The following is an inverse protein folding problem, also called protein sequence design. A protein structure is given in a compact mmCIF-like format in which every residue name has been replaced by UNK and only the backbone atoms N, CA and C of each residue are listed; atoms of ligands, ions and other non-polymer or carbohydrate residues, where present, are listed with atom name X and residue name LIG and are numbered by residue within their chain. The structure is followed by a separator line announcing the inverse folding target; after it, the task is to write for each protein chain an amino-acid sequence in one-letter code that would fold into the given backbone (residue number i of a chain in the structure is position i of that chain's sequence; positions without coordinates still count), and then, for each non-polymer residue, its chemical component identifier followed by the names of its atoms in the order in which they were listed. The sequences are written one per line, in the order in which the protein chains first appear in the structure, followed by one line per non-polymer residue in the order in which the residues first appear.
data_IF_435018388847
#
_entry.id   IF_435018388847
#
_cell.length_a   1.000
_cell.length_b   1.000
_cell.length_c   1.000
_cell.angle_alpha   90.00
_cell.angle_beta   90.00
_cell.angle_gamma   90.00
#
_symmetry.space_group_name_H-M   'P 1'
#
loop_
_entity.id
_entity.type
_entity.pdbx_description
1 polymer ?
#
# COMPACT_ATOMS: atom_id res chain seq x y z
N UNK A 1 40.28 2.41 11.94
CA UNK A 1 40.00 4.04 11.36
C UNK A 1 37.96 3.72 11.32
N UNK A 2 37.58 3.88 12.30
CA UNK A 2 35.47 3.91 12.47
C UNK A 2 35.25 5.01 11.24
N UNK A 3 34.86 4.72 9.93
CA UNK A 3 34.27 5.47 8.96
C UNK A 3 33.06 5.72 9.88
N UNK A 4 33.51 7.73 10.42
CA UNK A 4 32.26 8.39 10.84
C UNK A 4 31.02 8.75 10.44
N UNK A 5 30.39 7.25 9.59
CA UNK A 5 29.05 7.09 8.84
C UNK A 5 27.96 7.89 10.35
N UNK A 6 27.49 9.05 10.19
CA UNK A 6 26.46 9.57 10.73
C UNK A 6 25.32 8.78 10.83
N UNK A 7 24.60 8.40 12.04
CA UNK A 7 23.66 7.25 12.15
C UNK A 7 22.15 8.11 10.80
N UNK A 8 21.97 7.51 9.76
CA UNK A 8 20.67 8.21 8.85
C UNK A 8 19.95 7.05 10.25
N UNK A 9 19.21 8.60 10.92
CA UNK A 9 18.13 7.40 11.46
C UNK A 9 16.77 7.61 10.34
N UNK A 10 16.62 6.53 10.03
CA UNK A 10 15.38 6.20 9.08
C UNK A 10 15.02 6.84 7.65
N UNK A 11 16.21 8.14 7.59
CA UNK A 11 15.97 9.15 6.36
C UNK A 11 16.41 8.82 5.17
N UNK A 12 16.24 9.11 3.85
CA UNK A 12 17.11 8.94 2.80
C UNK A 12 17.45 10.05 3.09
N UNK A 13 18.99 10.24 2.40
CA UNK A 13 20.16 11.67 2.31
C UNK A 13 19.46 12.89 1.66
N UNK A 14 18.51 12.55 0.39
CA UNK A 14 17.91 13.57 -0.22
C UNK A 14 17.00 14.36 0.48
N UNK A 15 16.07 13.77 1.45
CA UNK A 15 15.26 14.28 2.28
C UNK A 15 16.05 15.03 3.51
N UNK A 16 17.21 14.79 4.25
CA UNK A 16 18.05 15.33 5.05
C UNK A 16 18.34 16.91 4.26
N UNK A 17 18.80 16.65 2.98
CA UNK A 17 18.95 17.89 2.09
C UNK A 17 17.99 18.68 1.58
N UNK A 18 16.93 18.61 1.33
CA UNK A 18 15.22 19.44 0.33
C UNK A 18 14.25 19.30 1.94
N UNK A 19 14.99 19.03 2.88
CA UNK A 19 13.67 19.01 3.93
C UNK A 19 11.97 18.40 3.88
N UNK A 20 12.16 17.48 2.72
CA UNK A 20 10.82 17.32 2.09
C UNK A 20 10.81 15.71 1.90
N UNK A 21 10.51 14.82 2.73
CA UNK A 21 10.13 13.25 2.24
C UNK A 21 9.65 13.05 0.88
N UNK A 22 10.73 12.17 0.25
CA UNK A 22 10.27 12.06 -1.32
C UNK A 22 8.90 10.92 -1.09
N UNK A 23 7.71 11.74 -1.58
CA UNK A 23 6.65 11.24 -2.39
C UNK A 23 6.62 10.04 -2.91
N UNK A 24 6.64 8.81 -2.55
CA UNK A 24 6.78 7.46 -2.60
C UNK A 24 5.21 6.86 -3.33
N UNK A 25 3.75 7.65 -2.80
CA UNK A 25 2.55 7.06 -2.95
C UNK A 25 2.42 6.32 -3.98
N UNK A 26 2.85 7.06 -5.09
CA UNK A 26 2.52 6.62 -6.94
C UNK A 26 3.21 5.02 -6.80
N UNK A 27 3.95 4.47 -6.34
CA UNK A 27 4.26 3.11 -6.02
C UNK A 27 2.66 2.21 -5.40
N UNK A 28 2.47 2.48 -4.65
CA UNK A 28 1.68 1.67 -3.79
C UNK A 28 0.08 1.43 -4.49
N UNK A 29 0.08 2.71 -5.81
CA UNK A 29 -1.18 2.60 -6.17
C UNK A 29 -1.80 1.44 -7.19
N UNK A 30 -0.41 0.82 -7.89
CA UNK A 30 -0.46 0.03 -8.90
C UNK A 30 1.02 -1.42 -8.37
N UNK A 31 0.30 -2.57 -8.47
CA UNK A 31 1.13 -4.25 -8.79
C UNK A 31 1.66 -3.82 -9.84
N UNK A 32 2.96 -4.80 -10.01
CA UNK A 32 3.62 -5.24 -11.20
C UNK A 32 2.64 -5.77 -12.14
N UNK A 33 2.21 -5.44 -13.19
CA UNK A 33 1.69 -6.07 -14.38
C UNK A 33 0.12 -6.45 -14.41
N UNK A 34 -0.28 -4.78 -13.32
CA UNK A 34 -1.62 -4.89 -13.27
C UNK A 34 -2.43 -4.67 -14.28
N UNK A 35 -3.91 -4.92 -14.63
CA UNK A 35 -4.58 -3.94 -15.41
C UNK A 35 -5.25 -2.70 -14.88
N UNK A 36 -4.50 -1.91 -15.81
CA UNK A 36 -4.74 -0.37 -15.85
C UNK A 36 -5.41 0.04 -17.00
N UNK A 37 -6.32 1.26 -17.14
CA UNK A 37 -6.32 2.07 -18.46
C UNK A 37 -4.91 3.15 -18.52
N UNK A 38 -5.06 3.06 -19.81
CA UNK A 38 -3.73 4.16 -20.46
C UNK A 38 -4.90 5.03 -21.32
N UNK A 39 -4.77 6.34 -20.58
CA UNK A 39 -5.48 7.34 -21.62
C UNK A 39 -4.98 8.52 -22.47
N UNK A 40 -4.73 8.49 -23.74
CA UNK A 40 -4.40 8.80 -24.97
C UNK A 40 -4.97 10.24 -24.42
N UNK A 41 -4.45 11.53 -25.29
CA UNK A 41 -4.46 12.85 -25.65
C UNK A 41 -5.93 12.72 -26.65
N UNK A 42 -6.43 13.61 -26.70
CA UNK A 42 -7.59 14.07 -27.53
C UNK A 42 -7.38 14.44 -29.03
N UNK A 43 -5.75 14.85 -29.23
CA UNK A 43 -5.27 15.00 -30.26
C UNK A 43 -4.55 14.07 -31.01
N UNK A 44 -4.32 12.91 -30.35
CA UNK A 44 -3.67 11.64 -31.31
C UNK A 44 -4.23 10.38 -31.55
N UNK A 45 -3.84 9.92 -32.62
CA UNK A 45 -4.45 9.47 -33.40
C UNK A 45 -4.63 7.72 -32.57
N UNK A 46 -4.60 7.06 -31.31
CA UNK A 46 -4.58 6.39 -30.24
C UNK A 46 -5.65 6.23 -29.98
N UNK A 47 -6.40 5.15 -29.32
CA UNK A 47 -7.78 5.54 -28.83
C UNK A 47 -7.62 5.76 -27.62
N UNK A 48 -8.61 6.37 -27.28
CA UNK A 48 -8.68 7.61 -25.83
C UNK A 48 -8.08 6.83 -24.97
N UNK A 49 -8.94 6.11 -24.32
CA UNK A 49 -9.04 4.72 -23.37
C UNK A 49 -8.44 3.30 -24.40
N UNK A 50 -7.13 3.12 -23.71
CA UNK A 50 -7.11 1.86 -24.12
C UNK A 50 -6.38 0.86 -23.20
N UNK A 51 -6.95 -0.24 -23.26
CA UNK A 51 -6.40 -1.58 -21.88
C UNK A 51 -5.25 -1.65 -22.17
N UNK A 52 -3.81 -1.77 -21.02
CA UNK A 52 -3.01 -2.46 -21.13
C UNK A 52 -2.18 -2.73 -19.33
N UNK A 53 -1.44 -3.51 -19.73
CA UNK A 53 -0.95 -3.84 -18.39
C UNK A 53 0.39 -2.93 -17.52
N UNK A 54 0.41 -2.58 -16.46
CA UNK A 54 1.48 -1.48 -15.31
C UNK A 54 2.81 -2.49 -15.39
N UNK A 55 4.01 -2.02 -16.07
CA UNK A 55 5.14 -2.15 -15.64
C UNK A 55 5.99 -1.59 -14.74
N UNK A 56 5.99 -0.64 -14.28
CA UNK A 56 6.55 0.28 -13.63
C UNK A 56 6.03 1.74 -13.83
N UNK A 57 7.01 2.36 -12.96
CA UNK A 57 7.17 4.34 -13.08
C UNK A 57 8.36 4.29 -13.89
N UNK A 58 8.45 5.58 -15.05
CA UNK A 58 9.52 5.31 -16.19
C UNK A 58 10.01 6.73 -15.62
N UNK A 59 10.95 6.36 -15.15
CA UNK A 59 12.21 7.56 -14.50
C UNK A 59 12.55 8.18 -16.15
N UNK A 60 13.30 7.77 -17.32
CA UNK A 60 13.64 7.93 -17.96
C UNK A 60 13.09 9.35 -19.37
N UNK A 61 11.86 8.37 -19.33
CA UNK A 61 10.81 9.31 -20.36
C UNK A 61 9.68 9.94 -19.72
N UNK A 62 9.14 11.23 -19.96
CA UNK A 62 8.39 12.20 -19.61
C UNK A 62 8.39 12.93 -18.81
N UNK A 63 7.73 13.86 -17.94
CA UNK A 63 7.92 14.26 -17.09
C UNK A 63 7.67 14.22 -15.71
N UNK A 64 7.12 14.67 -14.41
CA UNK A 64 7.27 14.20 -13.30
C UNK A 64 5.84 13.30 -13.17
N UNK A 65 6.18 12.07 -13.11
CA UNK A 65 5.11 11.29 -12.97
C UNK A 65 4.31 10.09 -14.35
N UNK A 66 5.50 9.85 -14.87
CA UNK A 66 5.55 8.89 -16.09
C UNK A 66 5.48 7.40 -15.34
N UNK A 67 4.62 6.48 -16.16
CA UNK A 67 4.43 5.47 -16.06
C UNK A 67 4.83 4.51 -17.36
N UNK A 68 5.23 3.29 -17.48
CA UNK A 68 5.49 2.57 -18.27
C UNK A 68 4.41 1.23 -18.33
N UNK A 69 3.42 1.14 -19.41
CA UNK A 69 2.64 0.00 -19.67
C UNK A 69 2.58 -0.83 -20.89
N UNK A 70 2.79 -1.85 -20.58
CA UNK A 70 2.43 -3.09 -21.62
C UNK A 70 1.47 -2.69 -22.78
N UNK A 71 1.34 -2.39 -23.91
CA UNK A 71 0.00 -2.81 -25.26
C UNK A 71 0.18 -4.58 -25.13
N UNK A 72 -1.26 -4.69 -26.45
CA UNK A 72 -1.51 -5.89 -26.51
C UNK A 72 -0.50 -6.14 -27.74
N UNK A 73 0.08 -5.18 -28.61
CA UNK A 73 1.21 -5.97 -29.27
C UNK A 73 2.35 -5.90 -28.96
N UNK A 74 3.01 -6.22 -27.34
CA UNK A 74 4.30 -5.98 -26.97
C UNK A 74 4.75 -5.08 -26.44
N UNK A 75 4.44 -3.62 -27.22
CA UNK A 75 5.09 -2.23 -26.91
C UNK A 75 4.84 -1.94 -25.96
N UNK A 76 5.70 -1.39 -24.91
CA UNK A 76 5.82 -0.29 -24.23
C UNK A 76 5.29 1.31 -24.08
N UNK A 77 4.29 1.59 -24.14
CA UNK A 77 3.36 2.76 -23.97
C UNK A 77 3.71 3.36 -22.34
N UNK A 78 4.54 4.64 -22.64
CA UNK A 78 4.50 5.92 -21.47
C UNK A 78 3.69 6.47 -21.55
N UNK A 79 2.85 6.84 -20.30
CA UNK A 79 1.78 7.74 -20.23
C UNK A 79 2.18 8.41 -18.67
N UNK A 80 1.88 9.80 -18.48
CA UNK A 80 1.25 10.41 -17.36
C UNK A 80 -0.30 10.05 -16.76
N UNK A 81 -1.45 9.66 -17.44
CA UNK A 81 -2.26 9.28 -16.97
C UNK A 81 -2.76 7.70 -17.27
N UNK A 82 -2.98 7.27 -16.11
CA UNK A 82 -3.11 6.12 -15.64
C UNK A 82 -4.23 5.76 -14.86
N UNK A 83 -5.15 4.43 -14.98
CA UNK A 83 -6.03 4.75 -13.77
C UNK A 83 -6.27 3.15 -13.70
N UNK A 84 -6.50 2.70 -12.77
CA UNK A 84 -6.82 1.55 -12.31
C UNK A 84 -8.04 1.05 -12.64
N UNK A 85 -8.42 -0.44 -13.00
CA UNK A 85 -9.94 -0.82 -13.35
C UNK A 85 -10.55 -0.61 -11.95
N UNK A 86 -12.11 -0.19 -11.96
CA UNK A 86 -12.61 -0.04 -11.22
C UNK A 86 -13.04 -1.23 -10.49
N UNK A 87 -13.77 -1.94 -9.30
CA UNK A 87 -14.42 -3.15 -9.42
C UNK A 87 -15.52 -4.07 -10.22
N UNK A 88 -16.19 -2.69 -10.52
CA UNK A 88 -17.27 -2.88 -11.26
C UNK A 88 -16.82 -3.41 -12.64
N UNK A 89 -15.93 -2.32 -13.12
CA UNK A 89 -15.49 -2.78 -14.47
C UNK A 89 -14.68 -3.99 -14.40
N UNK A 90 -13.89 -4.38 -13.46
CA UNK A 90 -13.65 -5.89 -13.06
C UNK A 90 -14.08 -7.25 -13.38
N UNK A 91 -15.76 -6.74 -13.08
CA UNK A 91 -16.56 -8.46 -13.01
C UNK A 91 -17.33 -8.18 -14.28
N UNK A 92 -17.49 -6.85 -14.84
CA UNK A 92 -17.60 -6.92 -16.38
C UNK A 92 -17.61 -7.86 -17.31
N UNK A 93 -18.97 -8.56 -18.01
CA UNK A 93 -18.35 -9.49 -19.34
C UNK A 93 -17.35 -9.55 -20.31
N UNK A 94 -17.87 -7.97 -20.46
CA UNK A 94 -17.36 -6.99 -21.85
C UNK A 94 -15.54 -7.01 -21.88
N UNK A 95 -15.25 -6.41 -20.42
CA UNK A 95 -14.02 -6.25 -20.17
C UNK A 95 -13.05 -7.24 -20.03
N UNK A 96 -13.80 -8.60 -19.18
CA UNK A 96 -13.25 -10.13 -19.14
C UNK A 96 -12.85 -10.55 -20.73
N UNK A 97 -13.68 -10.14 -21.60
CA UNK A 97 -13.75 -10.64 -23.05
C UNK A 97 -12.87 -9.96 -23.46
N UNK A 98 -12.34 -8.36 -23.57
CA UNK A 98 -11.38 -7.51 -24.01
C UNK A 98 -9.89 -8.05 -23.13
N UNK A 99 -9.94 -8.29 -21.86
CA UNK A 99 -8.91 -9.32 -21.37
C UNK A 99 -8.36 -10.25 -21.95
N UNK A 100 -9.39 -11.09 -22.58
CA UNK A 100 -8.99 -12.42 -23.57
C UNK A 100 -8.57 -12.74 -24.47
N UNK A 101 -8.80 -10.92 -24.94
CA UNK A 101 -8.17 -11.01 -26.21
C UNK A 101 -6.97 -10.36 -26.22
N UNK A 102 -6.81 -9.23 -25.52
CA UNK A 102 -5.79 -8.85 -25.08
C UNK A 102 -4.59 -10.07 -24.89
N UNK A 103 -4.42 -11.12 -24.16
CA UNK A 103 -3.61 -11.61 -23.61
C UNK A 103 -3.54 -12.62 -25.12
N UNK A 104 -4.53 -12.89 -25.91
CA UNK A 104 -4.35 -14.22 -26.90
C UNK A 104 -3.50 -13.09 -28.03
N UNK A 105 -3.75 -12.14 -28.43
CA UNK A 105 -2.88 -10.61 -29.42
C UNK A 105 -1.51 -10.57 -29.03
N UNK A 106 -1.49 -10.35 -27.08
CA UNK A 106 -0.02 -10.46 -26.82
C UNK A 106 1.04 -11.39 -27.07
N UNK A 107 0.31 -12.63 -26.79
CA UNK A 107 1.11 -13.97 -26.67
C UNK A 107 1.46 -13.81 -28.40
N UNK A 108 0.24 -14.04 -29.29
CA UNK A 108 0.67 -13.74 -30.63
C UNK A 108 1.67 -13.18 -31.34
N UNK A 109 1.74 -11.56 -30.96
CA UNK A 109 2.72 -10.66 -30.78
C UNK A 109 4.05 -11.45 -30.41
N UNK A 110 3.85 -12.13 -29.11
CA UNK A 110 5.42 -13.04 -28.77
C UNK A 110 6.21 -13.83 -29.07
N UNK A 111 4.93 -15.16 -29.59
CA UNK A 111 5.56 -16.13 -30.19
C UNK A 111 6.33 -15.92 -31.42
N UNK A 112 6.64 -14.56 -32.62
CA UNK A 112 7.56 -14.58 -33.51
C UNK A 112 8.54 -14.15 -32.37
N UNK A 113 9.14 -13.88 -31.31
CA UNK A 113 10.37 -14.20 -30.50
C UNK A 113 10.23 -15.09 -30.64
N UNK A 114 11.93 -15.95 -30.78
CA UNK A 114 12.48 -17.16 -29.93
C UNK A 114 12.10 -16.79 -28.63
N UNK A 115 11.97 -18.03 -27.48
CA UNK A 115 12.46 -17.87 -26.21
C UNK A 115 13.60 -17.63 -26.10
N UNK A 116 13.41 -16.65 -24.90
CA UNK A 116 15.04 -16.51 -24.79
C UNK A 116 15.56 -17.35 -23.98
N UNK A 117 16.45 -18.09 -24.41
CA UNK A 117 16.63 -19.44 -23.71
C UNK A 117 17.48 -18.19 -22.69
N UNK A 118 17.18 -19.01 -21.14
CA UNK A 118 17.75 -18.31 -20.04
C UNK A 118 19.52 -18.69 -19.84
N UNK A 119 19.88 -19.68 -20.58
CA UNK A 119 21.18 -19.95 -20.82
C UNK A 119 22.03 -18.58 -21.64
N UNK A 120 21.42 -18.05 -22.39
CA UNK A 120 21.93 -16.90 -23.50
C UNK A 120 21.97 -15.71 -22.78
N UNK A 121 21.57 -15.57 -21.71
CA UNK A 121 21.48 -14.43 -20.71
C UNK A 121 23.23 -14.31 -20.28
N UNK A 122 24.25 -14.61 -21.31
CA UNK A 122 25.60 -14.21 -20.68
C UNK A 122 25.53 -12.82 -20.43
N UNK A 123 25.75 -12.29 -19.90
CA UNK A 123 25.72 -11.00 -19.32
C UNK A 123 26.59 -10.07 -20.60
N UNK A 124 26.72 -9.24 -21.47
CA UNK A 124 27.21 -8.03 -22.40
C UNK A 124 27.80 -7.80 -21.21
N UNK A 125 29.07 -8.24 -20.62
CA UNK A 125 30.02 -7.34 -20.60
C UNK A 125 30.32 -6.00 -21.69
N UNK A 126 29.88 -5.03 -21.45
CA UNK A 126 30.23 -4.36 -22.71
C UNK A 126 28.79 -3.13 -23.37
N UNK A 127 29.60 -1.95 -22.47
CA UNK A 127 28.56 -0.98 -23.36
C UNK A 127 27.21 -0.59 -22.90
N UNK A 128 26.97 -0.38 -21.62
CA UNK A 128 25.89 0.57 -21.33
C UNK A 128 26.86 1.28 -19.66
N UNK A 129 27.26 3.05 -20.15
CA UNK A 129 27.41 4.06 -19.34
C UNK A 129 26.19 3.96 -18.25
N UNK A 130 25.76 3.28 -17.22
CA UNK A 130 25.21 3.42 -16.10
C UNK A 130 25.66 4.35 -15.36
N UNK A 131 25.40 5.15 -14.64
CA UNK A 131 25.84 6.55 -13.17
C UNK A 131 25.74 5.49 -12.38
N UNK A 132 26.98 5.29 -11.41
CA UNK A 132 27.21 4.59 -10.46
C UNK A 132 26.10 4.33 -9.31
N UNK A 133 25.44 5.91 -9.29
CA UNK A 133 24.49 6.08 -8.35
C UNK A 133 23.40 4.96 -7.78
N UNK A 134 23.24 4.14 -8.84
CA UNK A 134 22.40 3.56 -8.44
C UNK A 134 22.46 2.09 -8.75
N UNK A 135 23.79 1.74 -8.43
CA UNK A 135 24.30 -0.15 -8.51
C UNK A 135 24.66 -0.69 -6.67
N UNK A 136 23.11 -1.51 -6.40
CA UNK A 136 23.62 -2.14 -5.41
C UNK A 136 24.83 -3.27 -5.71
N UNK A 137 25.90 -3.54 -4.58
CA UNK A 137 26.68 -4.09 -5.36
C UNK A 137 26.22 -5.72 -5.50
N UNK A 138 25.87 -6.33 -6.71
CA UNK A 138 25.74 -7.88 -6.88
C UNK A 138 27.01 -8.14 -6.34
N UNK A 139 26.85 -9.13 -5.21
CA UNK A 139 27.81 -10.06 -4.69
C UNK A 139 28.48 -11.14 -5.32
N UNK A 140 28.53 -11.03 -6.76
CA UNK A 140 28.62 -11.86 -7.74
C UNK A 140 30.58 -11.47 -7.84
N UNK A 141 31.40 -11.48 -6.96
CA UNK A 141 32.73 -12.11 -7.12
C UNK A 141 33.00 -13.22 -7.34
N UNK A 142 33.52 -14.38 -8.18
CA UNK A 142 33.63 -15.66 -8.51
C UNK A 142 34.20 -16.07 -7.68
N UNK A 143 34.98 -15.64 -6.70
CA UNK A 143 35.74 -16.45 -5.47
C UNK A 143 35.57 -16.77 -4.13
N UNK A 144 33.89 -17.11 -4.24
CA UNK A 144 33.93 -17.06 -3.34
C UNK A 144 33.90 -19.03 -2.76
N UNK A 145 34.36 -19.28 -1.99
CA UNK A 145 35.10 -20.84 -1.85
C UNK A 145 33.95 -21.62 -1.19
N UNK A 146 34.05 -22.37 -2.07
CA UNK A 146 32.89 -23.51 -1.81
C UNK A 146 33.06 -24.31 -0.47
N UNK A 147 32.42 -23.99 0.51
CA UNK A 147 32.95 -25.04 1.68
C UNK A 147 31.77 -26.36 1.25
N UNK A 148 32.22 -27.81 1.68
CA UNK A 148 30.87 -28.74 1.78
C UNK A 148 30.66 -27.88 3.10
N UNK A 149 28.77 -28.15 3.46
CA UNK A 149 28.30 -28.40 4.84
C UNK A 149 28.79 -28.98 5.38
N UNK A 150 29.26 -28.72 6.87
CA UNK A 150 29.33 -29.64 7.86
C UNK A 150 28.06 -30.31 8.27
N UNK A 151 28.00 -31.69 8.45
CA UNK A 151 26.77 -32.62 8.35
C UNK A 151 26.78 -32.71 9.69
N UNK A 152 26.01 -32.19 10.77
CA UNK A 152 26.00 -32.06 12.42
C UNK A 152 25.71 -33.55 12.29
N UNK A 153 26.36 -34.33 12.55
CA UNK A 153 25.32 -35.90 13.08
C UNK A 153 24.42 -35.74 13.94
N UNK A 154 24.50 -34.72 14.85
CA UNK A 154 23.19 -34.58 15.67
C UNK A 154 22.20 -34.36 15.08
N UNK A 155 21.66 -33.74 14.12
CA UNK A 155 20.70 -33.60 13.40
C UNK A 155 19.89 -34.13 12.54
N UNK A 156 20.26 -35.73 12.80
CA UNK A 156 19.60 -36.78 12.55
C UNK A 156 18.63 -37.20 13.42
N UNK A 157 18.53 -36.82 14.37
CA UNK A 157 17.49 -37.10 15.54
C UNK A 157 16.63 -35.94 15.80
N UNK A 158 16.89 -34.41 15.00
CA UNK A 158 15.99 -33.63 14.74
C UNK A 158 15.77 -33.57 13.41
N UNK A 159 14.42 -34.22 12.51
CA UNK A 159 14.19 -34.14 11.81
C UNK A 159 12.69 -33.48 12.46
N UNK A 160 13.47 -32.02 12.75
CA UNK A 160 12.67 -31.04 13.04
C UNK A 160 11.49 -30.68 11.55
N UNK A 161 10.38 -31.66 11.86
CA UNK A 161 9.52 -30.92 11.15
C UNK A 161 9.24 -29.08 11.39
N UNK A 162 9.82 -28.51 10.40
CA UNK A 162 9.52 -27.20 10.08
C UNK A 162 8.39 -27.15 10.00
N UNK A 163 7.56 -26.90 10.74
CA UNK A 163 6.48 -26.26 10.90
C UNK A 163 6.80 -25.03 10.10
N UNK A 164 5.93 -24.82 9.41
CA UNK A 164 6.17 -23.70 8.17
C UNK A 164 5.55 -22.87 9.04
N UNK A 165 6.05 -21.49 9.89
CA UNK A 165 5.64 -20.47 10.02
C UNK A 165 4.02 -19.98 9.48
N UNK A 166 3.28 -20.29 9.78
CA UNK A 166 2.25 -19.84 9.19
C UNK A 166 2.07 -18.76 7.78
N UNK A 167 2.15 -19.31 7.21
CA UNK A 167 1.78 -18.07 6.10
C UNK A 167 0.32 -17.45 6.02
N UNK A 168 0.99 -16.31 5.66
CA UNK A 168 0.08 -15.21 5.85
C UNK A 168 -1.25 -15.91 5.11
N UNK A 169 -1.38 -16.62 4.21
CA UNK A 169 -2.07 -16.99 3.14
C UNK A 169 -2.89 -18.44 3.40
N UNK A 170 -2.52 -19.29 4.85
CA UNK A 170 -2.86 -20.41 4.97
C UNK A 170 -4.64 -20.05 5.81
N UNK A 171 -4.74 -18.94 6.69
CA UNK A 171 -5.71 -18.53 7.53
C UNK A 171 -6.19 -17.11 7.47
N UNK A 172 -6.58 -16.85 6.37
CA UNK A 172 -7.28 -15.69 5.65
C UNK A 172 -8.56 -15.23 6.48
N UNK A 173 -9.08 -16.07 7.74
CA UNK A 173 -10.21 -15.79 8.20
C UNK A 173 -9.72 -14.69 9.54
N UNK A 174 -8.75 -14.91 9.68
CA UNK A 174 -7.55 -14.38 10.83
C UNK A 174 -7.45 -12.43 11.08
N UNK A 175 -7.86 -11.95 9.90
CA UNK A 175 -7.24 -10.49 9.85
C UNK A 175 -7.63 -9.85 10.79
N UNK A 176 -7.33 -9.59 12.44
CA UNK A 176 -7.36 -8.05 12.25
C UNK A 176 -8.28 -6.67 12.29
N UNK A 177 -9.56 -7.73 12.80
CA UNK A 177 -11.14 -6.87 12.30
C UNK A 177 -11.09 -5.61 13.05
N UNK A 178 -10.17 -5.17 14.02
CA UNK A 178 -10.48 -4.27 15.06
C UNK A 178 -9.19 -3.46 14.79
N UNK A 179 -8.08 -3.93 14.00
CA UNK A 179 -7.41 -2.94 13.83
C UNK A 179 -7.26 -1.25 13.01
N UNK A 180 -6.61 -0.13 13.30
CA UNK A 180 -7.27 0.74 13.10
C UNK A 180 -7.90 1.67 13.34
N UNK A 181 -9.22 0.87 14.00
CA UNK A 181 -9.77 0.96 14.84
C UNK A 181 -9.87 2.26 15.87
N UNK A 182 -10.89 3.64 15.46
CA UNK A 182 -10.57 4.89 16.46
C UNK A 182 -11.87 4.23 17.93
N UNK A 183 -11.02 4.98 19.14
CA UNK A 183 -11.76 4.44 20.23
C UNK A 183 -11.78 5.78 21.32
N UNK A 184 -12.43 6.04 21.58
CA UNK A 184 -13.06 7.07 22.35
C UNK A 184 -12.96 6.43 24.13
N UNK A 185 -12.76 6.82 25.39
CA UNK A 185 -12.42 6.93 25.96
C UNK A 185 -12.95 8.01 26.77
N UNK A 186 -14.06 8.17 27.64
CA UNK A 186 -14.04 9.39 29.47
C UNK A 186 -13.44 9.24 30.22
N UNK A 187 -12.56 9.89 30.23
CA UNK A 187 -11.74 9.48 31.82
C UNK A 187 -11.36 11.21 32.74
N UNK A 188 -12.68 11.01 33.80
CA UNK A 188 -12.43 12.38 34.85
C UNK A 188 -13.07 13.32 34.01
N UNK A 189 -14.16 12.84 33.07
CA UNK A 189 -15.21 14.10 32.28
C UNK A 189 -14.03 14.78 31.26
N UNK A 190 -12.46 14.36 30.77
CA UNK A 190 -12.17 14.33 29.89
C UNK A 190 -11.82 13.58 28.56
N UNK A 191 -12.27 13.54 27.36
CA UNK A 191 -11.92 12.68 26.54
C UNK A 191 -11.19 12.38 26.00
N UNK A 192 -10.61 11.38 25.88
CA UNK A 192 -9.00 10.72 25.42
C UNK A 192 -9.38 9.89 24.23
N UNK A 193 -8.77 10.15 23.35
CA UNK A 193 -8.67 9.09 21.76
C UNK A 193 -7.55 8.05 21.55
N UNK A 194 -7.83 6.94 21.42
CA UNK A 194 -6.85 5.93 20.83
C UNK A 194 -7.31 5.20 19.30
N UNK A 195 -6.25 4.83 19.02
CA UNK A 195 -6.04 3.88 17.92
C UNK A 195 -5.57 2.40 17.99
N UNK A 196 -6.47 1.32 17.74
CA UNK A 196 -6.01 -0.23 17.78
C UNK A 196 -5.10 0.16 16.83
N UNK A 197 -3.68 -0.75 17.63
CA UNK A 197 -2.51 -0.64 16.84
C UNK A 197 -1.96 -2.04 16.20
N UNK A 198 -2.83 -2.95 16.98
CA UNK A 198 -2.56 -4.83 16.54
C UNK A 198 -2.91 -5.60 17.74
N UNK A 199 -3.55 -7.01 17.29
CA UNK A 199 -3.53 -7.98 18.27
C UNK A 199 -2.34 -7.97 19.17
N UNK A 200 -2.68 -8.43 20.33
CA UNK A 200 -1.63 -8.65 21.50
C UNK A 200 -0.84 -10.22 21.33
N UNK A 201 0.61 -9.98 20.66
CA UNK A 201 1.50 -11.29 20.94
C UNK A 201 2.14 -11.34 22.41
N UNK A 202 2.29 -12.62 22.95
CA UNK A 202 3.02 -13.19 23.96
C UNK A 202 4.95 -13.50 23.17
N UNK A 203 5.60 -13.18 24.43
CA UNK A 203 7.36 -13.04 24.18
C UNK A 203 7.20 -14.20 23.20
N UNK A 204 6.52 -15.90 23.36
CA UNK A 204 6.30 -16.59 21.97
C UNK A 204 6.12 -16.62 20.77
N UNK A 205 6.11 -15.21 20.40
CA UNK A 205 5.17 -14.83 19.57
C UNK A 205 3.51 -15.28 19.11
N UNK A 206 3.14 -15.88 19.75
CA UNK A 206 1.52 -16.54 19.27
C UNK A 206 0.77 -15.25 20.43
N UNK A 207 -0.55 -15.43 19.32
CA UNK A 207 -1.37 -14.20 20.11
C UNK A 207 -1.91 -14.87 21.44
N UNK A 208 -2.16 -13.71 21.88
CA UNK A 208 -3.15 -13.71 23.00
C UNK A 208 -4.70 -13.37 22.94
N UNK A 209 -5.33 -14.42 23.16
CA UNK A 209 -6.85 -14.85 23.28
C UNK A 209 -7.42 -15.48 21.94
N UNK A 210 -8.78 -16.29 22.11
CA UNK A 210 -8.99 -17.19 20.94
C UNK A 210 -9.64 -16.11 20.26
N UNK A 211 -9.84 -16.11 18.89
CA UNK A 211 -11.11 -15.53 18.19
C UNK A 211 -12.02 -16.24 18.07
N UNK A 212 -13.32 -15.51 17.53
CA UNK A 212 -14.12 -15.64 18.04
C UNK A 212 -15.61 -15.08 16.52
N UNK A 213 -16.18 -15.74 15.71
CA UNK A 213 -17.24 -15.16 14.43
C UNK A 213 -18.18 -13.79 15.65
N UNK A 214 -18.62 -14.66 16.63
CA UNK A 214 -19.51 -13.56 17.34
C UNK A 214 -18.60 -12.70 18.65
N UNK A 215 -19.08 -11.83 17.82
CA UNK A 215 -17.81 -10.84 19.32
C UNK A 215 -18.12 -11.02 20.82
N UNK A 216 -18.95 -11.37 21.60
CA UNK A 216 -19.50 -11.62 22.57
C UNK A 216 -18.88 -12.93 22.78
N UNK A 217 -18.09 -13.78 22.54
CA UNK A 217 -17.52 -15.03 22.45
C UNK A 217 -16.06 -14.70 22.45
N UNK A 218 -15.52 -13.61 21.84
CA UNK A 218 -14.26 -13.21 21.03
C UNK A 218 -13.78 -12.53 22.49
N UNK A 219 -12.01 -13.85 22.72
CA UNK A 219 -11.71 -13.56 23.73
C UNK A 219 -10.02 -13.02 23.39
N UNK A 220 -10.23 -12.37 22.42
CA UNK A 220 -8.85 -11.88 21.52
C UNK A 220 -8.69 -9.95 22.07
N UNK A 221 -7.10 -10.22 22.60
CA UNK A 221 -6.61 -9.30 22.58
C UNK A 221 -6.14 -8.28 22.22
N UNK A 222 -6.53 -6.63 21.70
CA UNK A 222 -5.74 -5.82 21.21
C UNK A 222 -4.97 -4.56 22.08
N UNK A 223 -4.19 -4.14 21.52
CA UNK A 223 -3.24 -2.97 21.99
C UNK A 223 -3.59 -2.07 21.30
N UNK A 224 -3.73 -0.33 21.96
CA UNK A 224 -4.53 0.24 21.71
C UNK A 224 -3.41 1.67 22.05
N UNK A 225 -2.85 2.11 21.58
CA UNK A 225 -2.22 3.66 21.80
C UNK A 225 -3.24 4.72 21.63
N UNK A 226 -3.06 5.23 22.87
CA UNK A 226 -3.62 6.45 23.05
C UNK A 226 -2.96 7.83 22.63
N UNK A 227 -3.49 8.98 22.80
CA UNK A 227 -2.90 10.31 22.12
C UNK A 227 -1.68 10.84 22.78
N UNK A 228 -1.90 10.59 24.10
CA UNK A 228 -0.95 10.56 25.12
C UNK A 228 0.59 9.77 24.91
N UNK A 229 0.37 8.78 24.02
CA UNK A 229 1.15 7.91 23.51
C UNK A 229 1.20 6.56 24.86
N UNK A 230 0.65 6.64 25.79
CA UNK A 230 0.10 5.65 26.78
C UNK A 230 -0.74 4.33 25.95
N UNK A 231 -0.24 3.05 26.16
CA UNK A 231 -0.98 1.65 25.36
C UNK A 231 -1.33 1.26 26.63
N UNK A 232 -2.81 0.88 26.25
CA UNK A 232 -3.23 -0.23 27.13
C UNK A 232 -3.94 -1.15 26.44
N UNK A 233 -4.47 -2.33 26.73
CA UNK A 233 -4.33 -3.65 26.36
C UNK A 233 -5.63 -3.70 26.86
N UNK A 234 -6.87 -3.83 25.57
CA UNK A 234 -8.57 -4.22 25.50
C UNK A 234 -8.87 -5.25 25.09
N UNK A 235 -10.37 -6.61 25.21
CA UNK A 235 -10.76 -7.53 24.87
C UNK A 235 -11.55 -6.99 23.68
N UNK A 236 -11.37 -8.04 22.38
CA UNK A 236 -12.50 -7.63 21.39
C UNK A 236 -13.70 -6.78 22.04
N UNK A 237 -14.64 -7.58 22.96
CA UNK A 237 -15.60 -6.90 23.26
C UNK A 237 -15.54 -5.94 23.60
N UNK A 238 -14.49 -5.44 24.37
CA UNK A 238 -13.94 -4.12 24.79
C UNK A 238 -14.57 -2.83 24.07
N UNK A 239 -13.05 -3.22 22.91
CA UNK A 239 -13.24 -2.47 21.78
C UNK A 239 -14.74 -1.78 21.04
N UNK A 240 -14.94 -3.39 20.68
CA UNK A 240 -16.21 -3.11 19.85
C UNK A 240 -17.39 -2.36 20.48
N UNK A 241 -17.67 -2.52 22.21
CA UNK A 241 -18.31 -1.52 22.92
C UNK A 241 -18.02 0.10 22.61
N UNK A 242 -16.68 0.14 23.03
CA UNK A 242 -16.30 1.64 22.33
C UNK A 242 -16.18 2.15 21.53
N UNK A 243 -16.25 1.11 20.08
CA UNK A 243 -16.74 1.37 18.89
C UNK A 243 -17.99 2.13 18.66
N UNK A 244 -19.16 1.20 18.92
CA UNK A 244 -20.72 0.84 19.13
C UNK A 244 -20.70 2.99 20.20
N UNK A 245 -20.28 2.93 21.31
CA UNK A 245 -20.42 3.99 21.57
C UNK A 245 -20.06 5.65 20.83
N UNK A 246 -19.34 5.18 19.97
CA UNK A 246 -18.44 6.52 18.85
C UNK A 246 -19.41 6.80 17.77
N UNK A 247 -20.59 6.00 17.49
CA UNK A 247 -21.08 5.34 16.49
C UNK A 247 -22.52 6.33 16.80
N UNK A 248 -23.30 7.31 15.94
CA UNK A 248 -24.71 7.39 15.55
C UNK A 248 -25.23 5.82 14.85
N UNK A 249 -27.07 6.18 14.85
CA UNK A 249 -28.13 5.27 14.02
C UNK A 249 -27.90 5.46 12.64
N UNK A 250 -27.36 6.62 12.31
CA UNK A 250 -26.74 6.45 10.88
C UNK A 250 -25.53 5.98 10.43
N UNK A 251 -24.52 5.07 11.74
CA UNK A 251 -23.69 4.57 11.51
C UNK A 251 -22.34 5.59 11.22
N UNK A 252 -22.35 6.57 11.36
CA UNK A 252 -20.93 7.80 11.02
C UNK A 252 -20.69 8.22 12.50
N UNK A 253 -19.23 7.87 12.53
CA UNK A 253 -18.29 8.31 13.61
C UNK A 253 -19.03 9.98 14.10
N UNK A 254 -18.95 10.11 15.54
CA UNK A 254 -19.57 11.44 15.77
C UNK A 254 -18.21 11.62 16.45
N UNK A 255 -17.57 12.66 15.79
CA UNK A 255 -16.85 13.33 15.65
C UNK A 255 -17.22 14.64 16.03
N UNK A 256 -17.36 15.26 17.36
CA UNK A 256 -17.67 16.07 17.69
C UNK A 256 -16.57 17.55 17.29
N UNK A 257 -16.38 17.82 16.57
CA UNK A 257 -15.87 19.41 16.10
C UNK A 257 -16.50 20.41 16.89
N UNK A 258 -16.18 20.64 18.11
CA UNK A 258 -16.29 21.83 18.89
C UNK A 258 -15.81 22.88 18.17
N UNK A 259 -15.08 23.70 17.85
CA UNK A 259 -15.34 24.78 17.28
C UNK A 259 -13.40 24.93 16.39
N UNK A 260 -13.52 25.80 15.61
CA UNK A 260 -12.39 25.89 14.56
C UNK A 260 -11.89 27.34 15.15
N UNK A 261 -10.39 27.44 15.73
CA UNK A 261 -9.75 28.22 16.17
C UNK A 261 -8.81 29.01 15.32
N UNK A 262 -8.14 29.84 15.72
CA UNK A 262 -7.32 30.64 14.51
C UNK A 262 -7.38 30.62 13.07
N UNK A 263 -8.97 30.37 12.60
CA UNK A 263 -9.16 30.64 10.99
C UNK A 263 -9.11 31.91 10.27
N UNK A 264 -7.45 31.56 9.38
CA UNK A 264 -7.16 32.89 8.65
C UNK A 264 -8.30 33.04 7.81
N UNK A 265 -8.89 34.81 7.33
CA UNK A 265 -10.06 34.47 6.45
C UNK A 265 -9.20 35.93 5.62
N UNK A 266 -9.65 35.30 4.30
CA UNK A 266 -9.48 36.34 2.86
C UNK A 266 -10.36 37.66 2.64
N UNK A 267 -10.88 38.40 2.18
CA UNK A 267 -11.24 39.44 1.75
C UNK A 267 -12.60 38.90 0.99
N UNK A 268 -12.48 37.55 0.80
CA UNK A 268 -14.26 37.16 0.00
C UNK A 268 -14.74 36.34 1.34
N UNK A 269 -14.83 36.93 2.04
CA UNK A 269 -14.96 35.98 3.88
C UNK A 269 -16.80 36.05 3.73
N UNK A 270 -17.81 35.58 3.20
CA UNK A 270 -19.34 35.64 3.65
C UNK A 270 -19.64 35.90 5.00
N UNK A 271 -19.67 37.40 5.37
CA UNK A 271 -20.33 37.18 6.57
C UNK A 271 -21.58 36.58 7.36
N UNK A 272 -21.79 36.39 8.43
CA UNK A 272 -22.84 35.36 9.14
C UNK A 272 -24.00 36.23 8.35
N UNK A 273 -24.16 37.53 8.54
CA UNK A 273 -25.12 38.20 8.08
C UNK A 273 -25.42 38.05 6.63
N UNK A 274 -24.75 37.41 5.40
CA UNK A 274 -24.93 37.38 4.38
C UNK A 274 -24.69 35.82 4.15
N UNK A 275 -24.69 35.05 4.96
CA UNK A 275 -24.73 33.40 4.72
C UNK A 275 -26.25 32.87 4.23
N UNK A 276 -27.30 33.68 3.37
CA UNK A 276 -28.75 33.08 3.11
C UNK A 276 -28.74 33.80 1.48
N UNK A 277 -28.94 32.97 0.58
CA UNK A 277 -29.70 32.89 -0.51
C UNK A 277 -31.12 33.27 -0.51
N UNK A 278 -31.83 34.41 -1.43
CA UNK A 278 -32.87 34.19 -1.76
C UNK A 278 -33.68 33.19 -2.80
N UNK A 279 -34.40 32.22 -2.20
CA UNK A 279 -35.03 31.51 -3.67
C UNK A 279 -36.23 31.59 -2.92
N UNK A 280 -36.87 32.30 -4.39
CA UNK A 280 -38.24 32.60 -4.26
C UNK A 280 -38.94 33.08 -3.05
N UNK A 281 -38.32 34.57 -3.05
CA UNK A 281 -38.53 35.29 -1.89
C UNK A 281 -38.44 34.70 -0.60
N UNK A 282 -37.79 33.42 -0.21
CA UNK A 282 -37.46 32.76 0.95
C UNK A 282 -36.16 32.86 1.42
N UNK A 283 -35.83 33.43 2.46
CA UNK A 283 -34.46 33.46 3.06
C UNK A 283 -34.13 31.64 3.31
N UNK A 284 -33.14 31.04 2.66
CA UNK A 284 -32.70 29.80 2.70
C UNK A 284 -31.16 29.84 3.09
N UNK A 285 -30.54 29.21 4.29
CA UNK A 285 -29.00 29.28 4.63
C UNK A 285 -28.37 28.77 3.75
#
# INVERSE_FOLDING_TARGET
MVLGHSRQGDDCGAGWISGNTKDISHLADFGIYDWCWALSPTHSSQENKQLCRWLGPSFNIGGSLCFACATSCGKVLQRSSVIPLSREERDSTDIKDLKKRFTKDLHNCLKNSDPIKIDDLQDPSGAYEADEKYIRPLHTNANTPHFERYEDDEMLQHEELFEEAPSEEDDQVELDKYVCVKIRKNENGIDKFGVVCGRKRRADGLMVGSYHEKPVLDTSIYEIKWHDGETESYRANKVIEAMMMNVDDDGNSILHVKEFIDHRMDGTRVHADDGFVMVKNKKVP
#
